data_IF_036882918137
#
_entry.id   IF_036882918137
#
_cell.length_a   1.000
_cell.length_b   1.000
_cell.length_c   1.000
_cell.angle_alpha   90.00
_cell.angle_beta   90.00
_cell.angle_gamma   90.00
#
_symmetry.space_group_name_H-M   'P 1'
#
loop_
_entity.id
_entity.type
_entity.pdbx_description
1 polymer ?
#
# COMPACT_ATOMS: atom_id res chain seq x y z
N UNK A 1 28.07 11.69 -0.16
CA UNK A 1 27.89 10.45 0.97
C UNK A 1 27.21 9.64 1.62
N UNK A 2 27.10 8.58 1.38
CA UNK A 2 26.23 7.84 1.52
C UNK A 2 25.03 7.83 3.07
N UNK A 3 24.25 7.97 2.66
CA UNK A 3 23.23 8.39 3.90
C UNK A 3 23.33 7.70 5.49
N UNK A 4 23.92 8.39 6.27
CA UNK A 4 24.46 7.82 7.43
C UNK A 4 22.83 7.70 8.02
N UNK A 5 22.01 6.59 7.95
CA UNK A 5 21.10 6.38 8.91
C UNK A 5 21.75 5.60 10.09
N UNK A 6 21.35 6.06 11.35
CA UNK A 6 21.64 5.75 12.71
C UNK A 6 20.94 4.10 12.87
N UNK A 7 19.89 3.67 12.48
CA UNK A 7 19.09 2.55 12.62
C UNK A 7 19.73 1.54 11.21
N UNK A 8 20.29 1.89 10.53
CA UNK A 8 20.89 0.92 9.34
C UNK A 8 22.00 0.23 10.03
N UNK A 9 23.38 0.77 11.11
CA UNK A 9 24.03 0.23 12.05
C UNK A 9 23.55 -0.50 12.90
N UNK A 10 22.03 -0.57 13.38
CA UNK A 10 21.49 -1.35 14.32
C UNK A 10 20.62 -2.45 13.48
N UNK A 11 21.03 -2.76 12.47
CA UNK A 11 20.52 -3.61 11.88
C UNK A 11 18.71 -4.13 11.48
N UNK A 12 18.54 -2.37 11.51
CA UNK A 12 16.36 -2.46 11.22
C UNK A 12 16.01 -2.78 9.84
N UNK A 13 17.17 -3.87 9.17
CA UNK A 13 16.75 -4.61 7.96
C UNK A 13 15.60 -3.26 7.04
N UNK A 14 15.32 -2.48 7.16
CA UNK A 14 14.58 -1.87 6.29
C UNK A 14 15.18 -0.80 4.56
N UNK A 15 16.34 -1.08 4.36
CA UNK A 15 17.07 -0.94 3.42
C UNK A 15 17.98 -1.59 3.28
N UNK A 16 18.23 -2.33 2.26
CA UNK A 16 19.30 -3.51 2.21
C UNK A 16 20.68 -2.78 1.28
N UNK A 17 19.57 -1.62 0.58
CA UNK A 17 20.50 -1.20 -0.74
C UNK A 17 20.94 0.43 -0.04
N UNK A 18 20.76 0.92 1.04
CA UNK A 18 21.04 1.97 1.41
C UNK A 18 22.67 2.51 1.32
N UNK A 19 23.49 1.77 1.10
CA UNK A 19 24.86 1.35 1.09
C UNK A 19 25.77 1.98 -0.20
N UNK A 20 24.39 1.25 -1.07
CA UNK A 20 24.64 1.84 -2.98
C UNK A 20 24.18 2.84 -3.50
N UNK A 21 24.89 3.73 -4.01
CA UNK A 21 24.67 4.91 -4.42
C UNK A 21 23.37 4.57 -5.57
N UNK A 22 22.23 5.51 -5.51
CA UNK A 22 20.56 5.42 -5.75
C UNK A 22 21.09 5.03 -7.94
N UNK A 23 21.97 5.06 -8.33
CA UNK A 23 21.87 5.32 -9.68
C UNK A 23 22.33 3.38 -10.18
N UNK A 24 23.25 2.79 -9.01
CA UNK A 24 23.42 1.64 -9.28
C UNK A 24 22.40 0.38 -8.83
N UNK A 25 21.60 1.22 -7.50
CA UNK A 25 20.55 0.36 -7.10
C UNK A 25 19.11 0.23 -8.33
N UNK A 26 19.27 1.13 -9.06
CA UNK A 26 18.45 1.22 -10.49
C UNK A 26 18.80 0.37 -11.39
N UNK A 27 20.06 0.34 -11.73
CA UNK A 27 20.87 -0.73 -12.53
C UNK A 27 20.67 -1.75 -11.82
N UNK A 28 20.98 -2.46 -10.94
CA UNK A 28 20.82 -3.81 -10.56
C UNK A 28 19.18 -4.34 -10.72
N UNK A 29 18.09 -3.26 -10.72
CA UNK A 29 16.97 -3.63 -10.79
C UNK A 29 16.86 -3.59 -12.15
N UNK A 30 17.28 -3.22 -12.86
CA UNK A 30 16.88 -3.16 -14.55
C UNK A 30 17.48 -4.28 -14.96
N UNK A 31 18.99 -4.91 -14.38
CA UNK A 31 19.31 -6.02 -14.44
C UNK A 31 18.56 -7.06 -14.92
N UNK A 32 17.85 -7.27 -13.28
CA UNK A 32 17.55 -8.16 -12.95
C UNK A 32 16.05 -8.61 -13.37
N UNK A 33 15.58 -7.23 -14.37
CA UNK A 33 14.18 -7.37 -14.78
C UNK A 33 14.14 -7.68 -16.09
N UNK A 34 15.14 -7.43 -17.00
CA UNK A 34 15.80 -7.54 -17.74
C UNK A 34 15.73 -9.22 -18.11
N UNK A 35 16.73 -9.41 -17.36
CA UNK A 35 17.06 -11.44 -16.85
C UNK A 35 15.52 -11.95 -17.14
N UNK A 36 14.82 -11.53 -16.19
CA UNK A 36 13.37 -12.17 -16.29
C UNK A 36 12.46 -12.10 -17.10
N UNK A 37 12.23 -10.87 -17.74
CA UNK A 37 11.40 -10.29 -18.74
C UNK A 37 11.84 -9.70 -19.95
N UNK A 38 13.02 -10.03 -19.94
CA UNK A 38 13.29 -9.69 -21.23
C UNK A 38 12.99 -10.49 -22.67
N UNK A 39 12.92 -11.87 -22.86
CA UNK A 39 12.57 -12.72 -23.33
C UNK A 39 10.81 -12.59 -23.96
N UNK A 40 10.42 -11.93 -22.95
CA UNK A 40 8.69 -11.49 -23.91
C UNK A 40 8.74 -10.47 -24.29
N UNK A 41 8.89 -9.63 -23.90
CA UNK A 41 9.41 -8.03 -24.25
C UNK A 41 10.26 -6.99 -24.54
N UNK A 42 10.43 -5.76 -24.56
CA UNK A 42 11.00 -4.82 -24.23
C UNK A 42 10.74 -4.52 -22.69
N UNK A 43 11.64 -4.34 -22.09
CA UNK A 43 12.29 -3.69 -20.88
C UNK A 43 12.89 -2.57 -20.66
N UNK A 44 11.54 -1.28 -20.48
CA UNK A 44 11.81 -0.03 -20.44
C UNK A 44 12.84 -0.18 -19.53
N UNK A 45 13.24 1.12 -19.33
CA UNK A 45 14.11 1.61 -18.27
C UNK A 45 13.81 2.30 -17.01
N UNK A 46 13.76 1.60 -15.65
CA UNK A 46 13.48 1.36 -14.74
C UNK A 46 12.99 3.33 -13.98
N UNK A 47 11.89 3.67 -13.65
CA UNK A 47 11.45 4.88 -13.74
C UNK A 47 11.64 5.08 -12.21
N UNK A 48 13.38 5.80 -12.27
CA UNK A 48 13.80 6.59 -10.67
C UNK A 48 12.78 7.42 -10.38
N UNK A 49 12.73 7.70 -9.07
CA UNK A 49 12.51 8.41 -7.53
C UNK A 49 13.81 9.86 -8.00
N UNK A 50 13.23 10.87 -8.38
CA UNK A 50 14.29 12.57 -7.97
C UNK A 50 14.91 12.47 -6.07
N UNK A 51 13.97 12.69 -5.45
CA UNK A 51 14.22 12.34 -4.28
C UNK A 51 14.05 10.86 -3.46
N UNK A 52 14.64 9.98 -3.37
CA UNK A 52 14.88 8.67 -3.05
C UNK A 52 14.55 8.63 -1.40
N UNK A 53 14.82 9.43 -0.90
CA UNK A 53 14.50 9.30 0.85
C UNK A 53 12.84 10.16 0.84
N UNK A 54 12.58 9.80 2.42
CA UNK A 54 11.34 10.84 2.87
C UNK A 54 10.33 10.35 1.98
N UNK A 55 9.97 9.03 1.23
CA UNK A 55 8.98 9.42 0.68
C UNK A 55 7.80 8.06 0.70
N UNK A 56 8.08 7.80 2.61
CA UNK A 56 7.08 6.52 2.74
C UNK A 56 5.88 7.48 3.48
N UNK A 57 4.46 7.25 3.16
CA UNK A 57 3.10 7.94 3.69
C UNK A 57 2.71 7.12 4.46
N UNK A 58 3.44 5.96 5.10
CA UNK A 58 2.85 5.18 6.29
C UNK A 58 4.20 4.58 7.46
N UNK A 59 3.90 4.94 8.45
CA UNK A 59 4.70 4.25 9.27
C UNK A 59 4.07 3.33 9.89
N UNK A 60 5.09 1.95 10.66
CA UNK A 60 4.26 0.91 11.56
C UNK A 60 5.77 1.01 12.66
N UNK A 61 5.48 1.53 13.93
CA UNK A 61 6.59 1.11 14.86
C UNK A 61 5.65 0.53 16.14
N UNK A 62 6.37 -0.23 16.56
CA UNK A 62 6.17 -0.75 18.25
C UNK A 62 6.55 -0.29 19.25
N UNK A 63 5.78 -0.09 20.26
CA UNK A 63 6.34 -0.14 21.60
C UNK A 63 6.80 -1.44 21.95
N UNK A 64 7.39 -0.10 23.22
CA UNK A 64 8.49 -1.10 24.33
C UNK A 64 8.89 -0.89 25.40
N UNK A 65 9.51 -1.71 26.52
CA UNK A 65 10.13 -0.56 27.80
C UNK A 65 10.93 -1.32 27.90
N UNK A 66 12.08 0.07 27.84
CA UNK A 66 13.71 0.12 27.60
C UNK A 66 13.97 0.84 29.00
N UNK A 67 15.27 -0.18 29.60
CA UNK A 67 15.92 0.19 31.04
C UNK A 67 14.49 1.45 31.63
N UNK A 68 13.43 0.71 32.04
CA UNK A 68 12.27 1.20 32.56
C UNK A 68 11.50 2.00 31.92
N UNK A 69 11.68 3.05 30.81
CA UNK A 69 11.07 3.76 30.03
C UNK A 69 10.28 3.02 28.59
N UNK A 70 9.10 3.96 28.43
CA UNK A 70 8.26 3.67 27.28
C UNK A 70 9.49 3.88 26.29
N UNK A 71 9.55 3.35 25.04
CA UNK A 71 10.53 3.66 23.93
C UNK A 71 9.08 2.94 22.41
N UNK A 72 9.82 3.73 21.37
CA UNK A 72 9.08 3.31 20.26
C UNK A 72 9.32 3.27 19.29
N UNK A 73 9.81 2.77 18.07
CA UNK A 73 10.61 2.44 16.80
C UNK A 73 9.91 1.23 16.14
N UNK A 74 11.41 0.55 15.11
CA UNK A 74 10.97 -0.13 14.59
C UNK A 74 11.83 -1.34 14.78
N UNK A 75 11.89 -2.66 14.64
CA UNK A 75 12.18 -4.10 15.14
C UNK A 75 13.46 -4.27 14.40
N UNK A 76 14.37 -4.94 15.16
CA UNK A 76 15.66 -4.74 13.99
C UNK A 76 15.53 -6.05 13.64
N UNK A 77 16.28 -6.33 12.79
CA UNK A 77 15.77 -7.52 11.17
C UNK A 77 15.64 -8.86 11.66
N UNK A 78 14.73 -9.86 11.81
CA UNK A 78 14.50 -10.99 12.31
C UNK A 78 14.50 -10.91 13.88
N UNK A 79 13.98 -9.93 14.19
CA UNK A 79 14.00 -9.89 15.98
C UNK A 79 12.99 -9.06 16.45
N UNK A 80 12.37 -9.32 17.68
CA UNK A 80 11.16 -8.81 18.42
C UNK A 80 11.87 -7.19 19.24
N UNK A 81 13.09 -7.09 19.08
CA UNK A 81 13.90 -5.66 19.61
C UNK A 81 14.06 -4.58 19.07
N UNK A 82 13.36 -3.48 19.67
CA UNK A 82 12.45 -1.90 19.35
C UNK A 82 13.72 -1.48 18.86
N UNK A 83 14.22 -1.05 18.12
CA UNK A 83 14.91 -0.10 17.72
C UNK A 83 14.56 1.54 18.30
N UNK A 84 14.83 1.91 19.16
CA UNK A 84 14.18 3.26 19.36
C UNK A 84 14.44 4.38 18.42
N UNK A 85 13.71 5.49 18.23
CA UNK A 85 13.74 6.82 17.69
C UNK A 85 12.87 6.93 16.27
N UNK A 86 12.54 8.42 15.92
CA UNK A 86 11.60 8.68 15.11
C UNK A 86 12.71 9.10 13.63
N UNK A 87 14.17 9.00 13.17
CA UNK A 87 14.64 9.70 12.38
C UNK A 87 14.69 8.35 11.28
N UNK A 88 13.80 8.06 10.34
CA UNK A 88 13.97 6.93 9.49
C UNK A 88 13.54 7.67 7.84
N UNK A 89 14.50 7.46 7.38
CA UNK A 89 15.23 8.41 6.07
C UNK A 89 13.96 7.92 4.79
N UNK A 90 13.19 6.82 5.27
CA UNK A 90 12.52 6.61 4.05
C UNK A 90 11.27 7.13 4.52
N UNK A 91 10.77 7.25 5.65
CA UNK A 91 9.28 7.82 6.54
C UNK A 91 9.65 9.46 5.57
N UNK A 92 7.97 9.90 5.22
CA UNK A 92 8.25 11.46 5.44
C UNK A 92 8.22 11.87 6.64
N UNK A 93 9.23 13.38 7.00
CA UNK A 93 9.58 13.76 7.95
C UNK A 93 8.03 14.18 9.10
N UNK A 94 6.85 14.28 8.38
CA UNK A 94 5.80 14.53 9.45
C UNK A 94 5.60 13.52 10.22
N UNK A 95 5.62 11.86 9.85
CA UNK A 95 5.70 10.71 10.11
C UNK A 95 6.41 10.29 11.18
N UNK A 96 8.09 11.09 10.84
CA UNK A 96 8.94 11.20 12.14
C UNK A 96 8.73 11.69 13.06
N UNK A 97 8.18 13.51 13.26
CA UNK A 97 7.54 13.88 13.87
C UNK A 97 6.47 13.83 14.44
N UNK A 98 5.39 13.18 14.02
CA UNK A 98 4.41 12.65 14.56
C UNK A 98 4.56 11.37 15.49
N UNK A 99 5.48 10.60 15.30
CA UNK A 99 6.10 9.32 15.92
C UNK A 99 6.47 9.63 17.59
N UNK A 100 7.44 10.40 17.32
CA UNK A 100 7.38 11.74 18.58
C UNK A 100 6.59 12.12 19.55
N UNK A 101 5.70 12.83 18.88
CA UNK A 101 4.72 13.52 19.56
C UNK A 101 3.96 12.79 20.34
N UNK A 102 3.61 11.30 19.39
CA UNK A 102 2.72 9.84 20.00
C UNK A 102 3.42 9.47 21.02
N UNK A 103 4.81 9.02 21.18
CA UNK A 103 5.56 8.75 22.36
C UNK A 103 5.72 9.81 23.38
N UNK A 104 5.55 10.54 23.18
CA UNK A 104 5.65 11.84 24.10
C UNK A 104 4.34 12.18 25.16
N UNK A 105 3.07 12.14 23.87
CA UNK A 105 2.19 11.92 24.77
C UNK A 105 1.14 10.78 25.61
N UNK A 106 2.16 9.83 24.71
CA UNK A 106 2.10 7.98 25.45
C UNK A 106 2.67 8.18 27.10
N UNK A 107 3.20 8.95 27.26
CA UNK A 107 4.39 9.18 28.36
C UNK A 107 3.87 10.24 29.06
N UNK A 108 3.54 11.19 29.21
CA UNK A 108 2.40 12.08 29.58
C UNK A 108 1.00 11.34 30.40
N UNK A 109 0.71 10.36 29.64
CA UNK A 109 -0.72 9.48 30.09
C UNK A 109 -0.39 8.31 30.91
N UNK A 110 1.10 7.98 31.39
CA UNK A 110 2.06 7.04 31.62
C UNK A 110 1.46 5.68 31.35
N UNK A 111 1.11 5.67 30.09
CA UNK A 111 0.84 4.61 29.48
C UNK A 111 2.42 3.44 29.33
N UNK A 112 1.82 2.33 29.31
CA UNK A 112 2.60 1.06 29.71
C UNK A 112 2.81 -0.01 27.74
N UNK A 113 4.22 0.25 27.64
CA UNK A 113 4.15 -1.09 26.18
C UNK A 113 3.57 -2.56 26.70
N UNK A 114 3.06 -2.89 25.56
CA UNK A 114 2.34 -4.48 26.01
C UNK A 114 3.44 -5.64 25.92
N UNK A 115 3.66 -6.25 26.72
CA UNK A 115 4.19 -7.29 27.05
C UNK A 115 3.78 -8.32 26.79
N UNK A 116 4.12 -9.18 25.48
CA UNK A 116 3.65 -10.54 25.04
C UNK A 116 3.64 -11.74 25.95
N UNK A 117 5.04 -12.09 26.25
CA UNK A 117 5.25 -12.66 27.09
C UNK A 117 3.84 -12.89 28.71
N UNK A 118 3.61 -11.95 29.10
CA UNK A 118 3.40 -11.85 30.60
C UNK A 118 1.91 -11.36 30.30
N UNK A 119 1.05 -10.87 28.79
CA UNK A 119 0.17 -10.25 28.56
C UNK A 119 -0.78 -9.25 29.63
N UNK A 120 0.37 -8.17 29.69
CA UNK A 120 -0.07 -7.36 30.17
C UNK A 120 0.72 -5.80 29.94
N UNK A 121 0.06 -4.37 29.96
CA UNK A 121 0.48 -3.51 29.64
C UNK A 121 -0.59 -3.11 28.14
N UNK A 122 -0.61 -1.63 27.76
CA UNK A 122 -1.80 -1.52 26.81
C UNK A 122 -1.32 -1.05 25.06
N UNK A 123 -0.22 -0.71 24.88
CA UNK A 123 0.38 -0.25 23.90
C UNK A 123 1.18 -1.37 22.98
N UNK A 124 0.47 -1.93 21.58
CA UNK A 124 1.31 -2.31 21.13
C UNK A 124 2.08 -1.91 19.68
N UNK A 125 1.59 -1.47 19.31
CA UNK A 125 1.81 -0.67 18.12
C UNK A 125 1.35 0.95 17.55
N UNK A 126 1.54 1.78 17.28
CA UNK A 126 1.11 2.70 16.02
C UNK A 126 1.33 2.51 14.45
N UNK A 127 0.20 2.83 13.77
CA UNK A 127 0.54 3.06 12.52
C UNK A 127 0.05 4.60 11.71
N UNK A 128 0.81 4.80 11.52
CA UNK A 128 0.60 6.34 10.97
C UNK A 128 0.54 6.68 9.26
N UNK A 129 -0.14 7.25 8.65
CA UNK A 129 -0.53 7.67 7.53
C UNK A 129 -0.36 8.87 7.44
N UNK A 130 0.02 9.78 6.62
CA UNK A 130 0.23 11.00 6.23
C UNK A 130 -0.20 10.93 4.75
N UNK A 131 -1.42 12.50 3.92
CA UNK A 131 -1.80 12.79 3.02
C UNK A 131 -0.66 13.95 2.36
N UNK A 132 -0.99 14.13 0.76
CA UNK A 132 -0.55 15.25 0.17
C UNK A 132 -0.74 16.17 0.76
N UNK A 133 -1.95 16.88 1.63
CA UNK A 133 -1.85 17.46 2.59
C UNK A 133 -0.67 18.26 3.45
N UNK A 134 -0.54 17.08 4.19
CA UNK A 134 0.43 17.22 5.32
C UNK A 134 -0.42 16.61 6.47
N UNK A 135 -1.46 16.09 6.33
CA UNK A 135 -2.57 15.49 7.41
C UNK A 135 -2.20 14.13 7.68
N UNK A 136 -2.68 13.80 9.31
CA UNK A 136 -1.87 12.82 9.56
C UNK A 136 -3.11 11.91 10.21
N UNK A 137 -3.51 10.57 10.08
CA UNK A 137 -3.85 9.73 10.92
C UNK A 137 -3.09 8.99 11.36
N UNK A 138 -3.47 8.76 13.00
CA UNK A 138 -2.60 7.78 14.17
C UNK A 138 -3.62 6.76 14.63
N UNK A 139 -3.29 5.61 14.49
CA UNK A 139 -3.42 4.46 14.87
C UNK A 139 -2.64 3.79 16.17
N UNK A 140 -3.66 3.48 17.52
CA UNK A 140 -3.01 3.01 18.70
C UNK A 140 -3.56 1.66 18.35
N UNK A 141 -2.70 0.71 18.37
CA UNK A 141 -3.02 -0.87 18.38
C UNK A 141 -2.64 -0.96 19.96
N UNK A 142 -3.98 -1.50 20.62
CA UNK A 142 -3.88 -1.95 22.10
C UNK A 142 -4.84 -3.62 22.48
N UNK A 143 -3.93 -4.26 23.23
CA UNK A 143 -4.95 -5.59 23.33
C UNK A 143 -6.44 -5.59 23.58
N UNK A 144 -6.50 -5.01 24.20
CA UNK A 144 -7.99 -4.77 24.87
C UNK A 144 -8.76 -3.44 24.21
N UNK A 145 -10.22 -3.28 24.24
CA UNK A 145 -10.90 -1.91 24.11
C UNK A 145 -10.70 -1.06 25.04
N UNK A 146 -10.06 -1.46 26.29
CA UNK A 146 -10.15 -0.57 27.34
C UNK A 146 -8.71 0.31 27.25
N UNK A 147 -8.54 1.65 26.82
CA UNK A 147 -7.81 2.58 27.31
C UNK A 147 -7.81 4.18 27.46
N UNK A 148 -7.76 3.61 28.94
CA UNK A 148 -7.58 4.64 30.59
C UNK A 148 -6.75 5.95 29.69
N UNK A 149 -7.73 7.66 30.23
CA UNK A 149 -7.01 8.55 29.65
C UNK A 149 -6.64 8.36 28.07
N UNK A 150 -7.83 8.00 27.14
CA UNK A 150 -7.45 8.31 25.86
C UNK A 150 -7.70 9.74 25.67
N UNK A 151 -8.92 10.54 26.21
CA UNK A 151 -9.64 12.14 25.77
C UNK A 151 -8.02 12.88 26.37
N UNK A 152 -7.06 12.48 27.47
CA UNK A 152 -5.78 13.16 27.71
C UNK A 152 -4.98 13.17 27.06
N UNK A 153 -4.94 12.03 26.12
CA UNK A 153 -3.66 11.41 25.37
C UNK A 153 -3.91 12.48 24.02
N UNK A 154 -5.28 12.42 23.54
CA UNK A 154 -5.94 13.00 22.54
C UNK A 154 -5.40 14.21 22.69
N UNK A 155 -5.66 14.78 23.51
CA UNK A 155 -5.24 16.34 23.54
C UNK A 155 -4.33 16.82 23.81
N UNK A 156 -3.01 16.17 24.20
CA UNK A 156 -1.56 16.16 24.72
C UNK A 156 -1.19 15.87 22.64
N UNK A 157 -1.62 15.22 22.38
CA UNK A 157 -1.03 14.32 21.10
C UNK A 157 -1.60 15.79 19.81
N UNK A 158 -2.74 16.29 19.97
CA UNK A 158 -3.01 17.13 19.10
C UNK A 158 -2.21 18.73 19.55
N UNK A 159 -2.22 19.08 20.62
CA UNK A 159 -1.08 20.38 21.03
C UNK A 159 0.03 20.59 20.55
N UNK A 160 1.00 19.04 20.30
CA UNK A 160 2.16 18.93 19.82
C UNK A 160 2.39 18.37 18.19
N UNK A 161 1.22 18.21 17.95
CA UNK A 161 1.60 17.42 16.28
C UNK A 161 -0.68 17.97 15.91
N UNK A 162 -0.68 19.53 15.73
CA UNK A 162 -1.75 19.86 15.12
C UNK A 162 -2.16 19.61 13.81
N UNK A 163 -1.39 19.16 13.32
CA UNK A 163 -1.56 18.22 11.66
C UNK A 163 -2.17 17.05 11.98
N UNK A 164 -2.71 16.25 12.83
CA UNK A 164 -3.26 15.24 13.35
C UNK A 164 -4.65 15.53 13.04
N UNK A 165 -5.38 14.62 12.25
CA UNK A 165 -6.72 14.83 11.78
C UNK A 165 -7.34 13.57 12.80
N UNK A 166 -7.27 12.70 13.15
CA UNK A 166 -7.39 11.62 13.17
C UNK A 166 -6.68 11.05 14.34
N UNK A 167 -7.69 10.18 15.26
CA UNK A 167 -7.02 9.33 16.15
C UNK A 167 -7.78 8.01 16.27
N UNK A 168 -7.19 7.08 15.99
CA UNK A 168 -8.12 5.70 16.05
C UNK A 168 -7.53 4.09 16.42
N UNK A 169 -8.00 3.55 18.00
CA UNK A 169 -7.80 2.73 18.79
C UNK A 169 -8.09 1.58 17.89
N UNK A 170 -6.88 0.76 17.11
CA UNK A 170 -7.19 -0.52 16.57
C UNK A 170 -7.01 -1.35 17.93
N UNK A 171 -8.03 -2.56 17.61
CA UNK A 171 -8.60 -3.37 19.03
C UNK A 171 -7.44 -4.52 18.52
N UNK A 172 -6.48 -5.16 18.99
CA UNK A 172 -5.65 -6.47 18.52
C UNK A 172 -4.98 -7.37 19.31
N UNK A 173 -5.97 -8.05 20.26
CA UNK A 173 -5.68 -9.01 21.44
C UNK A 173 -4.96 -10.59 20.28
N UNK A 174 -5.13 -10.91 19.55
CA UNK A 174 -3.85 -11.71 18.92
C UNK A 174 -2.86 -11.81 19.09
N UNK A 175 -1.67 -12.66 19.16
CA UNK A 175 -0.64 -13.59 19.23
C UNK A 175 -0.41 -13.39 17.76
N UNK A 176 -0.93 -13.37 16.66
CA UNK A 176 -0.26 -13.41 15.37
C UNK A 176 0.35 -12.06 15.23
N UNK A 177 1.21 -12.20 13.99
CA UNK A 177 2.17 -11.55 13.38
C UNK A 177 1.26 -10.29 13.05
N UNK A 178 -0.29 -10.22 12.93
CA UNK A 178 -0.73 -8.71 12.40
C UNK A 178 -0.38 -8.15 13.25
N UNK A 179 -0.21 -6.75 12.38
CA UNK A 179 0.04 -5.12 13.50
C UNK A 179 -1.76 -5.35 14.00
N UNK A 180 -2.88 -5.49 12.79
CA UNK A 180 -3.95 -4.51 13.15
C UNK A 180 -4.97 -5.77 13.56
N UNK A 181 -5.85 -5.83 14.45
CA UNK A 181 -7.25 -6.42 14.59
C UNK A 181 -8.28 -6.22 13.81
N UNK A 182 -9.50 -6.58 13.74
CA UNK A 182 -11.04 -6.24 13.21
C UNK A 182 -11.45 -5.18 13.70
N UNK A 183 -11.14 -4.91 15.09
CA UNK A 183 -11.82 -4.05 15.70
C UNK A 183 -11.42 -2.20 15.82
N UNK A 184 -12.21 -1.64 15.69
CA UNK A 184 -11.93 0.14 15.86
C UNK A 184 -12.62 0.39 16.47
N UNK A 185 -11.84 1.92 17.05
CA UNK A 185 -12.37 2.87 18.46
C UNK A 185 -12.08 3.87 17.45
N UNK A 186 -12.88 4.84 17.22
CA UNK A 186 -12.64 6.09 16.27
C UNK A 186 -12.45 7.34 17.98
N UNK A 187 -11.13 7.93 18.08
CA UNK A 187 -10.69 8.57 19.47
C UNK A 187 -11.07 9.90 19.65
N UNK A 188 -10.53 10.59 17.59
CA UNK A 188 -10.72 11.83 17.78
C UNK A 188 -10.91 11.48 16.12
N UNK A 189 -11.20 12.93 15.74
CA UNK A 189 -11.30 13.34 13.90
C UNK A 189 -12.49 11.57 13.36
N UNK A 190 -12.37 11.79 11.62
CA UNK A 190 -13.32 11.28 11.40
C UNK A 190 -12.73 9.62 10.95
N UNK A 191 -11.55 8.97 11.20
CA UNK A 191 -11.65 8.06 11.26
C UNK A 191 -10.30 7.46 10.48
N UNK A 192 -10.34 8.47 9.48
CA UNK A 192 -9.70 8.18 7.66
C UNK A 192 -8.84 9.80 7.70
N UNK A 193 -7.42 9.59 7.30
CA UNK A 193 -7.45 10.70 6.34
C UNK A 193 -7.63 10.96 4.97
N UNK A 194 -7.47 12.36 4.44
CA UNK A 194 -7.90 12.38 2.77
C UNK A 194 -6.30 12.46 1.96
N UNK A 195 -6.17 11.97 1.04
CA UNK A 195 -5.22 11.57 0.18
C UNK A 195 -5.89 12.16 -1.16
N UNK A 196 -5.07 12.73 -2.24
CA UNK A 196 -5.19 13.17 -3.42
C UNK A 196 -4.36 12.34 -3.90
N UNK A 197 -4.74 11.19 -5.09
CA UNK A 197 -3.81 9.96 -6.40
C UNK A 197 -4.23 10.74 -7.53
N UNK A 198 -3.38 10.83 -8.71
CA UNK A 198 -4.00 11.16 -9.86
C UNK A 198 -4.97 11.62 -10.11
N UNK A 199 -4.85 13.40 -9.32
CA UNK A 199 -6.33 14.44 -8.75
C UNK A 199 -7.64 13.49 -8.69
N UNK A 200 -7.21 12.35 -8.29
CA UNK A 200 -8.90 11.56 -7.12
C UNK A 200 -8.74 11.31 -5.74
N UNK A 201 -9.58 12.27 -5.30
CA UNK A 201 -9.43 12.19 -3.60
C UNK A 201 -9.57 10.09 -3.07
N UNK A 202 -8.73 10.06 -1.91
CA UNK A 202 -9.56 8.78 -1.40
C UNK A 202 -9.32 8.74 0.55
N UNK A 203 -10.74 8.51 0.92
CA UNK A 203 -10.36 8.53 1.89
C UNK A 203 -9.59 7.55 2.62
N UNK A 204 -8.60 7.21 3.21
CA UNK A 204 -7.62 6.48 3.78
C UNK A 204 -7.51 6.00 5.57
N UNK A 205 -8.32 4.57 5.57
CA UNK A 205 -8.49 4.39 7.02
C UNK A 205 -7.35 3.62 7.93
N UNK A 206 -7.01 3.34 8.46
CA UNK A 206 -5.80 2.32 9.46
C UNK A 206 -6.34 1.39 8.81
N UNK A 207 -7.35 0.39 8.16
CA UNK A 207 -6.90 -0.69 7.39
C UNK A 207 -6.60 -0.83 5.91
N UNK A 208 -6.89 0.49 5.44
CA UNK A 208 -7.00 0.23 3.89
C UNK A 208 -5.77 0.00 3.31
N UNK A 209 -5.64 -0.63 2.13
CA UNK A 209 -4.14 -0.60 1.68
C UNK A 209 -3.96 0.34 0.65
N UNK A 210 -3.02 1.19 0.79
CA UNK A 210 -2.97 2.63 0.08
C UNK A 210 -1.09 2.48 -0.13
N UNK A 211 -1.05 3.01 -1.56
CA UNK A 211 0.82 2.43 -2.09
C UNK A 211 1.26 3.58 -0.77
N UNK A 212 2.50 3.07 -0.58
CA UNK A 212 3.24 3.68 0.48
C UNK A 212 4.09 5.00 -0.14
N UNK A 213 4.48 4.99 -1.40
CA UNK A 213 4.86 6.02 -1.83
C UNK A 213 4.37 6.78 -2.88
N UNK A 214 3.55 8.11 -2.58
CA UNK A 214 2.76 8.52 -3.40
C UNK A 214 3.38 9.40 -4.80
N UNK A 215 4.20 9.72 -5.10
CA UNK A 215 4.83 10.25 -6.04
C UNK A 215 5.56 8.98 -7.27
N UNK A 216 5.66 7.98 -6.62
CA UNK A 216 6.04 6.92 -7.96
C UNK A 216 4.55 6.27 -7.84
N UNK A 217 3.60 6.56 -7.13
CA UNK A 217 1.93 5.83 -7.28
C UNK A 217 1.62 6.54 -8.77
N UNK A 218 2.13 7.54 -8.65
CA UNK A 218 1.40 8.48 -9.57
C UNK A 218 2.13 8.49 -10.83
N UNK A 219 3.21 7.94 -10.81
CA UNK A 219 4.20 7.65 -12.10
C UNK A 219 3.74 6.33 -12.55
N UNK A 220 3.15 5.16 -12.21
CA UNK A 220 2.74 3.74 -11.93
C UNK A 220 1.65 3.61 -12.36
N UNK A 221 0.52 4.70 -11.97
CA UNK A 221 -1.01 5.20 -12.26
C UNK A 221 -1.09 5.70 -13.93
N UNK A 222 0.00 6.33 -14.11
CA UNK A 222 -0.42 7.13 -15.41
C UNK A 222 -0.07 6.27 -16.08
N UNK A 223 1.31 5.77 -16.32
CA UNK A 223 1.59 4.41 -17.35
C UNK A 223 0.50 3.35 -17.42
N UNK A 224 0.32 3.07 -16.35
CA UNK A 224 -0.90 2.10 -16.32
C UNK A 224 -2.08 2.83 -17.33
N UNK A 225 -2.86 3.71 -17.26
CA UNK A 225 -3.79 4.54 -18.03
C UNK A 225 -3.70 4.92 -18.83
N UNK A 226 -2.10 4.76 -19.26
CA UNK A 226 -1.71 5.05 -20.78
C UNK A 226 -1.84 3.75 -21.65
N UNK A 227 -1.35 2.42 -21.05
CA UNK A 227 -1.46 1.54 -21.66
C UNK A 227 -2.57 1.06 -21.73
N UNK A 228 -3.62 1.65 -20.83
CA UNK A 228 -5.01 0.80 -20.86
C UNK A 228 -5.49 1.48 -22.32
N UNK A 229 -5.20 2.92 -22.26
CA UNK A 229 -5.77 3.63 -24.07
C UNK A 229 -7.18 3.90 -23.94
N UNK A 230 -7.74 4.12 -22.61
CA UNK A 230 -9.42 4.65 -22.38
C UNK A 230 -9.55 5.56 -23.67
N UNK A 231 -10.66 5.36 -24.08
CA UNK A 231 -11.26 6.52 -24.89
C UNK A 231 -12.96 6.85 -24.33
N UNK A 232 -13.26 6.70 -23.82
CA UNK A 232 -14.67 7.33 -22.89
C UNK A 232 -15.51 5.86 -23.13
N UNK A 233 -15.76 4.63 -23.93
CA UNK A 233 -15.96 3.72 -24.27
C UNK A 233 -15.91 3.07 -24.13
N UNK A 234 -15.11 2.39 -23.18
CA UNK A 234 -14.53 0.88 -22.53
C UNK A 234 -15.40 0.52 -21.35
N UNK A 235 -15.43 -0.70 -21.15
CA UNK A 235 -15.84 -0.94 -19.90
C UNK A 235 -14.41 -1.55 -19.29
N UNK A 236 -14.48 -1.41 -17.85
CA UNK A 236 -12.82 -1.82 -17.42
C UNK A 236 -13.22 -2.61 -16.49
N UNK A 237 -12.45 -3.84 -16.04
CA UNK A 237 -12.88 -4.29 -14.91
C UNK A 237 -11.21 -4.18 -14.26
N UNK A 238 -11.30 -3.60 -12.46
CA UNK A 238 -10.40 -3.90 -11.63
C UNK A 238 -10.22 -4.91 -10.74
N UNK A 239 -9.79 -6.05 -11.03
CA UNK A 239 -9.56 -7.02 -10.34
C UNK A 239 -8.13 -6.81 -9.30
N UNK A 240 -8.84 -6.91 -7.90
CA UNK A 240 -8.28 -6.81 -7.09
C UNK A 240 -8.11 -5.07 -6.70
N UNK A 241 -9.42 -4.38 -6.51
CA UNK A 241 -9.27 -3.31 -6.80
C UNK A 241 -9.25 -2.53 -5.46
N UNK A 242 -9.22 -3.34 -4.25
CA UNK A 242 -8.82 -2.67 -2.97
C UNK A 242 -9.72 -1.30 -2.74
N UNK A 243 -9.40 -0.30 -2.05
CA UNK A 243 -10.33 0.90 -2.13
C UNK A 243 -10.48 1.61 -3.48
N UNK A 244 -9.95 1.04 -4.31
CA UNK A 244 -10.83 1.17 -5.85
C UNK A 244 -9.93 2.38 -6.85
N UNK A 245 -8.19 2.43 -5.92
CA UNK A 245 -7.33 3.37 -6.65
C UNK A 245 -7.06 3.17 -7.97
N UNK A 246 -6.99 2.33 -8.43
CA UNK A 246 -6.94 2.12 -10.40
C UNK A 246 -7.76 2.54 -10.63
N UNK A 247 -9.12 2.24 -10.78
CA UNK A 247 -10.42 2.11 -11.29
C UNK A 247 -11.00 3.44 -11.14
N UNK A 248 -10.82 4.02 -9.89
CA UNK A 248 -11.30 5.00 -9.92
C UNK A 248 -10.72 6.44 -10.62
N UNK A 249 -9.35 6.32 -10.49
CA UNK A 249 -8.36 6.93 -11.36
C UNK A 249 -8.66 6.87 -13.06
N UNK A 250 -9.67 5.68 -13.41
CA UNK A 250 -9.73 5.11 -14.57
C UNK A 250 -11.28 5.35 -14.75
N UNK A 251 -12.18 5.76 -14.39
CA UNK A 251 -13.24 6.28 -14.46
C UNK A 251 -13.58 7.69 -15.15
N UNK A 252 -13.08 8.22 -14.72
CA UNK A 252 -13.25 9.53 -15.80
C UNK A 252 -12.89 9.30 -17.92
N UNK A 253 -11.86 8.36 -17.66
CA UNK A 253 -11.83 8.09 -19.31
C UNK A 253 -12.18 6.96 -19.76
N UNK A 254 -13.44 6.16 -19.19
CA UNK A 254 -14.12 4.71 -18.86
C UNK A 254 -15.44 5.39 -19.53
N UNK A 255 -16.32 4.27 -20.08
CA UNK A 255 -17.39 3.96 -20.08
C UNK A 255 -18.15 3.52 -18.31
N UNK A 256 -17.31 2.70 -18.11
CA UNK A 256 -17.84 2.21 -17.19
C UNK A 256 -16.89 1.25 -16.28
N UNK A 257 -16.70 1.03 -15.22
CA UNK A 257 -15.42 0.39 -14.07
C UNK A 257 -16.56 -0.27 -13.08
N UNK A 258 -15.44 -1.35 -13.36
CA UNK A 258 -16.44 -2.79 -12.77
C UNK A 258 -15.11 -3.37 -11.34
N UNK A 259 -15.06 -2.45 -10.15
CA UNK A 259 -14.21 -3.18 -9.57
C UNK A 259 -14.46 -4.51 -8.65
N UNK A 260 -13.51 -4.97 -8.48
CA UNK A 260 -13.89 -6.41 -7.80
C UNK A 260 -12.31 -6.96 -6.43
N UNK A 261 -13.22 -6.97 -5.26
CA UNK A 261 -12.32 -6.97 -4.35
C UNK A 261 -13.23 -7.39 -3.20
N UNK A 262 -12.45 -8.92 -2.71
CA UNK A 262 -12.85 -9.65 -0.98
C UNK A 262 -13.26 -9.28 -0.55
N UNK A 263 -12.33 -8.60 0.26
CA UNK A 263 -12.32 -7.65 1.85
C UNK A 263 -13.81 -6.84 1.45
N UNK A 264 -14.91 -6.97 2.51
CA UNK A 264 -15.75 -6.27 2.41
C UNK A 264 -15.57 -4.59 2.98
N UNK A 265 -15.00 -4.16 3.98
CA UNK A 265 -14.42 -3.06 3.98
C UNK A 265 -13.88 -2.15 3.00
N UNK A 266 -13.32 -2.68 2.28
CA UNK A 266 -12.43 -2.63 1.32
C UNK A 266 -13.07 -2.13 0.00
N UNK A 267 -14.47 -2.66 -0.10
CA UNK A 267 -15.36 -2.64 -1.04
C UNK A 267 -16.68 -0.82 -1.15
N UNK A 268 -16.75 -1.36 0.79
CA UNK A 268 -17.20 0.00 1.60
C UNK A 268 -16.51 1.06 1.02
N UNK A 269 -15.00 1.32 1.57
CA UNK A 269 -14.15 2.17 1.10
C UNK A 269 -14.12 3.02 -0.61
N UNK A 270 -13.92 1.64 -1.14
CA UNK A 270 -14.28 2.36 -2.44
C UNK A 270 -15.75 3.02 -3.29
N UNK A 271 -16.85 2.00 -2.58
CA UNK A 271 -17.70 3.00 -3.16
C UNK A 271 -18.44 4.69 -2.22
N UNK A 272 -17.39 4.77 -1.30
CA UNK A 272 -17.49 6.10 -0.75
C UNK A 272 -16.65 6.52 -1.24
N UNK A 273 -15.33 6.33 -1.68
CA UNK A 273 -14.29 6.72 -2.78
C UNK A 273 -15.15 7.32 -3.65
N UNK A 274 -15.78 6.79 -4.81
CA UNK A 274 -16.29 7.05 -5.93
C UNK A 274 -17.46 8.20 -5.41
N UNK A 275 -18.06 7.77 -4.41
CA UNK A 275 -19.17 9.04 -4.45
C UNK A 275 -18.76 10.48 -3.99
N UNK A 276 -17.34 10.38 -2.96
CA UNK A 276 -16.74 11.50 -2.72
C UNK A 276 -15.99 12.27 -4.02
N UNK A 277 -15.94 11.63 -4.79
CA UNK A 277 -15.58 12.17 -6.47
C UNK A 277 -16.84 12.26 -7.29
N UNK A 278 -17.83 12.58 -6.46
CA UNK A 278 -18.97 12.25 -7.94
C UNK A 278 -18.56 11.37 -8.85
N UNK A 279 -18.17 10.28 -8.86
CA UNK A 279 -17.69 8.89 -9.88
C UNK A 279 -18.90 7.86 -10.07
N UNK A 280 -20.20 8.41 -10.91
CA UNK A 280 -21.41 7.62 -11.19
C UNK A 280 -21.15 6.30 -11.91
N UNK A 281 -20.19 6.58 -13.29
CA UNK A 281 -19.94 4.83 -13.94
C UNK A 281 -19.20 3.86 -12.77
N UNK A 282 -18.60 4.20 -11.77
CA UNK A 282 -18.27 3.05 -11.10
C UNK A 282 -19.09 1.90 -10.19
N UNK A 283 -18.89 0.50 -10.49
CA UNK A 283 -19.38 -0.03 -9.13
C UNK A 283 -18.45 -1.05 -8.65
N UNK A 284 -19.00 -1.56 -7.61
CA UNK A 284 -17.87 -2.65 -6.30
C UNK A 284 -18.67 -3.28 -6.32
N UNK A 285 -17.80 -4.95 -6.35
CA UNK A 285 -18.37 -6.04 -6.20
C UNK A 285 -17.38 -6.90 -4.95
N UNK A 286 -17.97 -7.41 -3.98
CA UNK A 286 -17.48 -7.84 -2.60
C UNK A 286 -17.44 -9.39 -3.38
N UNK A 287 -16.09 -9.71 -3.88
CA UNK A 287 -15.97 -10.82 -4.49
C UNK A 287 -14.30 -11.46 -4.34
N UNK A 288 -14.17 -13.37 -4.49
CA UNK A 288 -12.75 -13.34 -5.03
C UNK A 288 -12.70 -13.20 -6.79
N UNK A 289 -11.59 -12.33 -6.24
CA UNK A 289 -11.98 -11.73 -8.04
C UNK A 289 -11.50 -12.98 -9.40
N UNK A 290 -11.22 -14.45 -8.55
CA UNK A 290 -10.71 -15.52 -9.78
C UNK A 290 -12.09 -15.98 -10.08
N UNK A 291 -13.03 -16.32 -8.81
CA UNK A 291 -14.64 -16.55 -8.66
C UNK A 291 -15.53 -15.55 -9.74
N UNK A 292 -15.14 -14.28 -9.52
CA UNK A 292 -16.23 -13.43 -9.74
C UNK A 292 -16.06 -13.67 -11.65
N UNK A 293 -14.55 -13.33 -11.93
CA UNK A 293 -14.31 -13.40 -13.34
C UNK A 293 -14.94 -14.67 -13.99
N UNK A 294 -15.05 -15.66 -13.64
CA UNK A 294 -14.82 -17.21 -14.20
C UNK A 294 -16.43 -17.12 -14.17
N UNK A 295 -17.68 -16.61 -13.24
CA UNK A 295 -18.54 -16.70 -13.67
C UNK A 295 -19.31 -15.69 -14.18
N UNK A 296 -18.23 -14.53 -14.53
CA UNK A 296 -18.79 -13.24 -15.52
C UNK A 296 -18.52 -13.58 -16.81
N UNK A 297 -17.64 -14.13 -17.08
CA UNK A 297 -17.21 -14.93 -18.14
C UNK A 297 -18.05 -15.88 -18.86
N UNK A 298 -18.28 -16.42 -17.70
CA UNK A 298 -19.86 -18.09 -17.79
C UNK A 298 -21.32 -17.02 -18.45
N UNK A 299 -21.33 -15.90 -18.21
CA UNK A 299 -22.57 -14.66 -17.93
C UNK A 299 -22.38 -14.00 -19.41
N UNK A 300 -21.38 -14.00 -20.26
CA UNK A 300 -20.77 -13.22 -21.43
C UNK A 300 -20.85 -12.08 -21.04
N UNK A 301 -20.12 -11.53 -19.68
CA UNK A 301 -19.10 -10.01 -19.61
C UNK A 301 -17.85 -10.14 -20.56
N UNK A 302 -18.10 -9.24 -21.70
CA UNK A 302 -16.56 -8.65 -22.34
C UNK A 302 -16.12 -7.68 -22.13
N UNK A 303 -15.05 -7.37 -20.86
CA UNK A 303 -14.66 -6.37 -20.52
C UNK A 303 -13.67 -5.87 -22.02
N UNK A 304 -13.05 -4.37 -21.97
CA UNK A 304 -12.60 -3.82 -23.21
C UNK A 304 -10.99 -4.12 -22.61
N UNK A 305 -11.26 -3.42 -21.43
CA UNK A 305 -9.97 -3.90 -20.58
C UNK A 305 -9.86 -4.44 -19.76
N UNK A 306 -8.62 -5.11 -18.65
CA UNK A 306 -8.83 -5.71 -17.08
C UNK A 306 -7.47 -5.13 -16.92
N UNK A 307 -7.75 -4.66 -15.76
CA UNK A 307 -6.50 -4.28 -14.70
C UNK A 307 -6.54 -5.32 -13.85
N UNK A 308 -4.97 -5.90 -13.67
CA UNK A 308 -5.07 -6.87 -12.71
C UNK A 308 -3.49 -6.08 -11.69
N UNK A 309 -3.65 -6.22 -10.54
CA UNK A 309 -3.05 -5.91 -9.58
C UNK A 309 -3.03 -6.47 -8.22
N UNK A 310 -2.60 -7.86 -8.21
CA UNK A 310 -2.66 -9.17 -7.53
C UNK A 310 -1.38 -8.81 -6.39
N UNK A 311 -1.67 -9.73 -5.27
CA UNK A 311 -0.70 -10.08 -3.91
C UNK A 311 0.85 -10.28 -4.75
N UNK A 312 1.85 -10.42 -4.36
CA UNK A 312 3.15 -11.04 -4.36
C UNK A 312 3.15 -12.24 -4.90
N UNK A 313 1.86 -13.13 -4.35
CA UNK A 313 1.69 -14.44 -5.37
C UNK A 313 1.40 -14.49 -6.74
N UNK A 314 0.91 -13.27 -7.02
CA UNK A 314 0.76 -13.39 -8.66
C UNK A 314 -0.90 -13.22 -8.60
N UNK A 315 -1.03 -13.88 -9.94
CA UNK A 315 -2.37 -14.53 -10.46
C UNK A 315 -2.49 -15.83 -10.27
N UNK A 316 -3.88 -16.19 -9.97
CA UNK A 316 -3.85 -17.87 -10.54
C UNK A 316 -4.02 -18.18 -11.35
N UNK A 317 -3.99 -19.41 -12.30
CA UNK A 317 -4.17 -20.30 -13.55
C UNK A 317 -5.56 -19.89 -13.52
N UNK A 318 -6.48 -19.77 -12.85
CA UNK A 318 -8.10 -20.01 -13.24
C UNK A 318 -8.08 -18.48 -13.29
N UNK A 319 -7.55 -17.64 -12.46
CA UNK A 319 -8.36 -16.04 -12.74
C UNK A 319 -7.71 -16.00 -14.05
N UNK A 320 -6.22 -16.13 -14.99
CA UNK A 320 -5.43 -15.80 -15.90
C UNK A 320 -6.90 -16.71 -17.21
N UNK A 321 -7.23 -18.14 -17.06
CA UNK A 321 -7.67 -18.82 -17.97
C UNK A 321 -9.35 -17.71 -17.87
N UNK A 322 -10.00 -16.75 -16.86
CA UNK A 322 -11.21 -16.35 -16.54
C UNK A 322 -11.07 -14.93 -17.65
N UNK A 323 -9.87 -14.12 -17.29
CA UNK A 323 -9.75 -13.10 -18.25
C UNK A 323 -9.22 -13.89 -19.73
N UNK A 324 -8.63 -15.12 -19.90
CA UNK A 324 -8.91 -15.25 -21.38
C UNK A 324 -10.21 -15.56 -22.39
N UNK A 325 -11.31 -16.02 -21.24
CA UNK A 325 -12.43 -16.44 -22.06
C UNK A 325 -13.39 -14.99 -22.00
N UNK A 326 -13.34 -14.22 -21.33
CA UNK A 326 -13.24 -12.77 -21.32
C UNK A 326 -13.28 -12.18 -22.41
N UNK A 327 -12.19 -12.65 -23.24
CA UNK A 327 -11.24 -11.35 -24.56
C UNK A 327 -11.17 -9.94 -24.46
N UNK A 328 -10.62 -9.44 -23.29
CA UNK A 328 -10.62 -8.08 -23.49
C UNK A 328 -9.76 -7.89 -24.26
N UNK A 329 -9.80 -6.34 -25.28
CA UNK A 329 -8.75 -5.95 -25.89
C UNK A 329 -7.31 -5.92 -25.21
N UNK A 330 -7.16 -5.91 -24.05
CA UNK A 330 -6.29 -4.97 -23.28
C UNK A 330 -6.15 -6.21 -22.26
N UNK A 331 -5.06 -6.38 -21.25
CA UNK A 331 -4.93 -6.53 -20.02
C UNK A 331 -3.67 -5.63 -19.46
N UNK A 332 -3.78 -4.74 -18.83
CA UNK A 332 -2.50 -3.73 -17.85
C UNK A 332 -2.46 -4.95 -16.57
N UNK A 333 -1.29 -5.06 -16.34
CA UNK A 333 -0.86 -6.29 -15.44
C UNK A 333 -0.24 -5.27 -14.91
N UNK A 334 -0.19 -4.28 -13.20
CA UNK A 334 0.52 -4.45 -12.24
C UNK A 334 0.91 -5.27 -11.40
N UNK A 335 2.64 -5.34 -11.09
CA UNK A 335 3.18 -6.54 -10.14
C UNK A 335 4.07 -5.87 -9.60
N UNK A 336 3.84 -6.13 -8.01
CA UNK A 336 4.85 -5.60 -7.19
C UNK A 336 6.51 -7.12 -7.37
N UNK A 337 6.61 -8.24 -8.04
CA UNK A 337 7.01 -9.21 -8.08
C UNK A 337 7.51 -9.70 -9.76
N UNK A 338 8.72 -9.60 -10.35
CA UNK A 338 8.92 -9.50 -10.98
C UNK A 338 9.25 -10.99 -11.36
N UNK A 339 9.18 -11.83 -10.85
CA UNK A 339 9.31 -13.52 -10.94
C UNK A 339 7.99 -14.07 -11.19
N UNK A 340 7.15 -13.81 -10.30
CA UNK A 340 5.64 -13.91 -10.16
C UNK A 340 5.29 -13.24 -11.33
N UNK A 341 5.64 -12.09 -11.98
CA UNK A 341 4.99 -11.64 -13.03
C UNK A 341 5.79 -12.38 -14.45
N UNK A 342 6.54 -12.39 -14.65
CA UNK A 342 7.22 -13.57 -16.09
C UNK A 342 6.68 -15.08 -15.68
N UNK A 343 6.61 -15.92 -14.55
CA UNK A 343 5.46 -16.69 -14.77
C UNK A 343 4.37 -16.60 -15.11
N UNK A 344 3.31 -15.76 -15.10
CA UNK A 344 2.09 -15.27 -15.24
C UNK A 344 2.12 -14.99 -16.80
N UNK A 345 3.01 -13.87 -17.23
CA UNK A 345 3.04 -13.58 -18.23
C UNK A 345 3.78 -14.55 -19.51
N UNK A 346 4.68 -15.89 -19.13
CA UNK A 346 4.23 -17.27 -19.38
C UNK A 346 2.88 -18.09 -19.63
N UNK A 347 2.13 -17.64 -18.64
CA UNK A 347 0.67 -18.51 -18.63
C UNK A 347 -0.27 -17.80 -19.59
N UNK A 348 -0.18 -16.65 -19.72
CA UNK A 348 -1.26 -15.87 -20.61
C UNK A 348 -0.22 -16.09 -21.83
N UNK A 349 1.14 -16.25 -22.43
CA UNK A 349 1.57 -16.43 -23.73
C UNK A 349 1.33 -17.91 -24.66
N UNK A 350 1.08 -18.76 -23.97
CA UNK A 350 0.39 -20.29 -23.86
C UNK A 350 -1.56 -19.78 -24.28
N UNK A 351 -1.84 -18.89 -23.78
CA UNK A 351 -3.52 -19.01 -24.55
C UNK A 351 -3.34 -17.87 -25.39
N UNK A 352 -2.11 -17.52 -26.20
CA UNK A 352 -2.27 -16.59 -27.25
C UNK A 352 -1.98 -15.08 -27.37
N UNK A 353 -1.65 -14.81 -25.99
CA UNK A 353 -1.29 -13.54 -25.46
C UNK A 353 0.28 -13.17 -25.43
N UNK A 354 0.02 -11.90 -26.19
CA UNK A 354 1.59 -11.40 -26.18
C UNK A 354 1.65 -9.98 -25.42
N UNK A 355 2.98 -9.90 -24.31
CA UNK A 355 3.40 -9.16 -24.21
C UNK A 355 4.18 -7.46 -24.58
N UNK A 356 3.27 -7.03 -24.70
CA UNK A 356 3.67 -5.76 -25.59
C UNK A 356 5.01 -4.92 -25.35
N UNK A 357 5.35 -4.69 -24.09
CA UNK A 357 6.22 -4.19 -23.18
C UNK A 357 6.45 -3.71 -21.53
N UNK A 358 7.04 -4.02 -20.96
CA UNK A 358 7.42 -3.63 -19.43
C UNK A 358 7.59 -2.31 -18.99
N UNK A 359 6.90 -1.71 -17.97
CA UNK A 359 7.09 -0.50 -17.33
C UNK A 359 7.73 -0.41 -16.39
N UNK A 360 8.65 -0.50 -15.95
CA UNK A 360 9.36 -0.61 -14.55
C UNK A 360 9.13 0.74 -13.59
N UNK A 361 8.81 0.74 -12.69
CA UNK A 361 9.03 2.02 -11.46
C UNK A 361 9.57 1.70 -10.48
N UNK A 362 10.24 2.47 -9.60
CA UNK A 362 10.80 1.95 -8.83
C UNK A 362 10.20 2.78 -7.39
N UNK A 363 9.26 2.29 -7.35
CA UNK A 363 8.37 2.63 -6.00
C UNK A 363 9.09 2.38 -4.25
N UNK A 364 10.20 1.66 -4.54
CA UNK A 364 10.43 1.22 -3.36
C UNK A 364 12.24 1.65 -3.13
N UNK A 365 12.73 2.90 -3.55
CA UNK A 365 14.01 2.75 -3.31
C UNK A 365 14.65 2.67 -2.20
N UNK A 366 15.93 2.66 -2.01
CA UNK A 366 16.79 1.83 -0.94
C UNK A 366 16.43 0.29 -0.64
N UNK A 367 15.50 -0.16 -1.08
CA UNK A 367 15.16 -1.74 -1.50
C UNK A 367 15.53 -2.44 -2.88
N UNK A 368 15.37 -4.05 -2.41
CA UNK A 368 15.18 -4.69 -3.99
C UNK A 368 14.03 -4.67 -4.67
N UNK A 369 13.02 -4.07 -4.23
CA UNK A 369 11.52 -4.13 -4.73
C UNK A 369 11.72 -2.98 -5.99
N UNK A 370 10.69 -4.12 -6.91
CA UNK A 370 10.64 -2.92 -8.03
C UNK A 370 8.93 -3.27 -8.96
N UNK A 371 7.79 -2.17 -8.87
CA UNK A 371 6.97 -2.64 -9.56
C UNK A 371 6.84 -1.89 -10.66
N UNK A 372 6.44 -3.23 -11.57
CA UNK A 372 6.60 -3.32 -12.75
C UNK A 372 5.02 -3.51 -13.90
N UNK A 373 4.47 -2.04 -14.53
CA UNK A 373 3.68 -2.30 -15.53
C UNK A 373 3.53 -3.28 -16.58
N UNK A 374 2.95 -4.07 -17.12
CA UNK A 374 2.81 -4.99 -18.59
C UNK A 374 1.57 -4.22 -18.98
N UNK A 375 1.50 -4.52 -20.57
CA UNK A 375 0.62 -4.31 -21.27
C UNK A 375 0.47 -6.02 -22.21
N UNK A 376 -0.99 -6.81 -21.99
CA UNK A 376 -1.08 -7.67 -22.71
C UNK A 376 -1.96 -7.50 -23.42
N UNK A 377 -1.62 -8.19 -24.98
CA UNK A 377 -2.54 -7.76 -26.11
C UNK A 377 -2.27 -9.42 -26.73
N UNK A 378 -3.66 -9.34 -27.39
CA UNK A 378 -4.02 -10.86 -27.63
C UNK A 378 -3.85 -10.47 -29.70
#
# INVERSE_FOLDING_TARGET
MPNTCVNYEKKCGGCPLLALPYREQLAKKQARLQELLGGFAPVKAVQGMAEPLHYRNKAIASFATQRGKLVCGLYAEGTHRVLPGADCLLQEEILNKTLAAVLDAARACRWTAYDEDRGTGLLRHTVLRSSCSGKVLVTLVTPDPDLPGSKNFCTALRKKAPWVVSIVQNINPTRSSAVLGSREKTLYGPGFVLDTLCGTQFAISSRSFYQVNRTQTEVLYKKALELAKLTGRETVIDAYCGIGTIGLCAAPLAKQVIGVERNPAAVKDAAANARRNKIANARFVCADATEWMAAAAGEGLHPDVVFLDPPRAGSTPECIAAVNKMKPRRVVYVSCDPETLARDVAAFTRLGWRASKFCPVDLFPQTRHVETVCLLVK
#
